data_IF_112797880319
#
_entry.id   IF_112797880319
#
_cell.length_a   1.000
_cell.length_b   1.000
_cell.length_c   1.000
_cell.angle_alpha   90.00
_cell.angle_beta   90.00
_cell.angle_gamma   90.00
#
_symmetry.space_group_name_H-M   'P 1'
#
loop_
_entity.id
_entity.type
_entity.pdbx_description
1 polymer ?
#
# COMPACT_ATOMS: atom_id res chain seq x y z
N UNK A 1 18.93 27.71 -13.62
CA UNK A 1 18.03 27.67 -12.85
C UNK A 1 18.12 27.89 -11.55
N UNK A 2 17.25 28.53 -10.85
CA UNK A 2 17.45 29.06 -9.65
C UNK A 2 16.65 28.34 -8.34
N UNK A 3 17.23 27.77 -7.45
CA UNK A 3 16.61 26.67 -6.65
C UNK A 3 16.89 27.22 -5.34
N UNK A 4 15.86 27.89 -4.51
CA UNK A 4 15.83 28.34 -3.32
C UNK A 4 15.45 26.92 -1.94
N UNK A 5 16.66 26.46 -1.18
CA UNK A 5 15.89 25.72 -0.47
C UNK A 5 17.08 24.09 -0.44
N UNK A 6 16.63 23.51 0.52
CA UNK A 6 17.64 22.15 0.52
C UNK A 6 16.85 20.78 -0.26
N UNK A 7 17.66 20.29 -1.39
CA UNK A 7 17.10 18.93 -2.10
C UNK A 7 17.29 17.76 -2.13
N UNK A 8 16.27 16.99 -1.66
CA UNK A 8 16.60 15.54 -1.67
C UNK A 8 16.17 15.21 -3.02
N UNK A 9 16.85 13.98 -3.63
CA UNK A 9 16.84 13.56 -4.80
C UNK A 9 17.10 11.91 -4.59
N UNK A 10 15.32 11.02 -5.15
CA UNK A 10 15.15 10.05 -5.25
C UNK A 10 15.00 9.75 -6.90
N UNK A 11 16.44 10.43 -7.74
CA UNK A 11 16.30 10.23 -9.23
C UNK A 11 17.00 8.75 -9.55
N UNK A 12 18.20 7.98 -8.80
CA UNK A 12 18.85 7.10 -8.87
C UNK A 12 18.87 6.32 -7.40
N UNK A 13 17.93 5.76 -7.11
CA UNK A 13 18.29 5.11 -5.79
C UNK A 13 19.77 4.58 -5.18
N UNK A 14 20.50 5.33 -4.19
CA UNK A 14 22.08 5.25 -3.80
C UNK A 14 23.08 5.96 -4.71
N UNK A 15 22.90 7.15 -5.92
CA UNK A 15 23.02 7.77 -5.93
C UNK A 15 24.38 8.98 -5.36
N UNK A 16 25.23 8.45 -5.43
CA UNK A 16 26.52 8.90 -4.25
C UNK A 16 26.92 7.77 -3.51
N UNK A 17 26.14 7.38 -3.44
CA UNK A 17 26.56 6.25 -2.31
C UNK A 17 28.23 5.39 -2.95
N UNK A 18 29.34 5.28 -1.82
CA UNK A 18 30.28 4.64 -1.60
C UNK A 18 30.31 3.22 -1.35
N UNK A 19 30.50 2.42 -2.49
CA UNK A 19 29.92 0.92 -2.06
C UNK A 19 31.48 0.25 -0.97
N UNK A 20 31.98 0.90 -0.53
CA UNK A 20 33.50 0.43 0.37
C UNK A 20 33.12 1.18 1.50
N UNK A 21 32.58 2.17 1.67
CA UNK A 21 31.83 2.82 3.15
C UNK A 21 30.93 2.02 3.77
N UNK A 22 30.43 2.36 5.45
CA UNK A 22 29.81 1.34 5.36
C UNK A 22 28.47 2.77 5.43
N UNK A 23 27.00 1.88 6.04
CA UNK A 23 26.06 2.58 6.12
C UNK A 23 26.03 3.79 6.68
N UNK A 24 26.47 4.07 7.71
CA UNK A 24 27.00 5.32 8.38
C UNK A 24 27.48 6.46 7.72
N UNK A 25 29.01 5.78 7.51
CA UNK A 25 29.57 6.65 6.11
C UNK A 25 29.08 7.43 4.90
N UNK A 26 28.29 6.75 4.84
CA UNK A 26 27.36 6.90 3.45
C UNK A 26 26.11 7.89 3.64
N UNK A 27 25.79 7.34 5.19
CA UNK A 27 24.63 8.79 5.69
C UNK A 27 25.21 9.96 5.71
N UNK A 28 26.32 10.27 6.29
CA UNK A 28 27.25 11.28 6.62
C UNK A 28 27.76 12.16 5.43
N UNK A 29 27.87 11.24 4.54
CA UNK A 29 28.69 12.20 3.49
C UNK A 29 28.00 12.20 2.23
N UNK A 30 26.68 11.84 2.06
CA UNK A 30 25.41 11.98 1.40
C UNK A 30 24.72 13.35 2.12
N UNK A 31 24.37 13.11 3.32
CA UNK A 31 24.06 14.21 3.88
C UNK A 31 24.74 15.71 4.08
N UNK A 32 26.25 15.88 3.81
CA UNK A 32 27.02 16.41 3.18
C UNK A 32 27.27 16.81 2.07
N UNK A 33 26.31 16.32 0.67
CA UNK A 33 26.46 16.87 -0.34
C UNK A 33 25.13 17.48 -0.15
N UNK A 34 24.53 16.92 0.30
CA UNK A 34 23.07 17.59 0.37
C UNK A 34 23.02 18.88 0.95
N UNK A 35 24.09 19.44 1.39
CA UNK A 35 24.17 21.08 2.43
C UNK A 35 23.77 20.33 3.59
N UNK A 36 23.72 19.21 4.23
CA UNK A 36 23.64 19.71 5.62
C UNK A 36 24.99 19.71 6.81
N UNK A 37 25.03 20.17 7.70
CA UNK A 37 25.78 19.77 8.85
C UNK A 37 25.99 18.63 9.34
N UNK A 38 27.33 18.27 9.79
CA UNK A 38 27.60 16.76 10.76
C UNK A 38 26.38 16.99 11.95
N UNK A 39 26.36 17.87 12.81
CA UNK A 39 25.36 18.62 14.05
C UNK A 39 24.11 17.76 13.54
N UNK A 40 23.55 18.48 11.93
CA UNK A 40 21.94 18.23 11.31
C UNK A 40 22.14 16.71 11.29
N UNK A 41 22.64 15.98 10.70
CA UNK A 41 22.80 14.52 10.35
C UNK A 41 23.10 13.73 11.54
N UNK A 42 23.84 14.32 13.06
CA UNK A 42 23.72 13.54 14.30
C UNK A 42 22.03 13.86 14.30
N UNK A 43 21.47 14.72 14.82
CA UNK A 43 20.29 14.69 14.84
C UNK A 43 19.04 13.97 13.89
N UNK A 44 19.42 13.24 13.13
CA UNK A 44 18.48 12.82 11.65
C UNK A 44 19.13 11.45 11.99
N UNK A 45 20.04 11.08 12.57
CA UNK A 45 20.89 9.70 12.36
C UNK A 45 20.01 8.44 12.89
N UNK A 46 19.08 8.69 14.08
CA UNK A 46 18.34 7.58 14.16
C UNK A 46 17.05 7.31 13.76
N UNK A 47 16.57 8.76 13.22
CA UNK A 47 15.10 8.61 12.38
C UNK A 47 15.40 7.76 10.89
N UNK A 48 16.39 7.92 10.79
CA UNK A 48 17.36 7.76 9.21
C UNK A 48 17.39 5.84 9.31
N UNK A 49 17.94 5.35 10.83
CA UNK A 49 18.48 3.92 10.91
C UNK A 49 17.09 3.02 10.90
N UNK A 50 16.13 3.95 12.26
CA UNK A 50 14.83 3.22 12.70
C UNK A 50 13.93 3.14 11.11
N UNK A 51 13.55 4.24 10.70
CA UNK A 51 13.15 4.04 9.00
C UNK A 51 13.52 3.11 8.04
N UNK A 52 15.07 2.76 7.77
CA UNK A 52 15.81 1.70 7.16
C UNK A 52 15.58 -0.08 7.61
N UNK A 53 15.69 -0.06 8.77
CA UNK A 53 15.00 -1.15 9.67
C UNK A 53 16.35 -2.27 9.13
N UNK A 54 17.67 -1.90 8.44
CA UNK A 54 19.10 -2.99 8.33
C UNK A 54 19.80 -3.10 9.56
N UNK A 55 19.15 -2.89 10.42
CA UNK A 55 20.29 -3.39 11.73
C UNK A 55 21.65 -3.29 12.26
N UNK A 56 21.84 -4.42 12.67
CA UNK A 56 23.87 -3.80 12.31
C UNK A 56 24.48 -3.71 11.18
N UNK A 57 23.94 -3.88 10.23
CA UNK A 57 24.47 -3.74 8.48
C UNK A 57 24.77 -2.61 8.08
N UNK A 58 24.40 -1.75 8.84
CA UNK A 58 24.35 0.18 8.88
C UNK A 58 26.13 0.34 9.23
N UNK A 59 26.83 -0.86 10.35
CA UNK A 59 27.91 -0.65 10.49
C UNK A 59 29.23 -1.58 9.36
N UNK A 60 28.50 -2.54 8.56
CA UNK A 60 28.93 -2.82 7.16
C UNK A 60 29.53 -2.09 6.33
N UNK A 61 30.39 -2.52 5.24
CA UNK A 61 30.34 -2.10 3.76
C UNK A 61 29.04 -1.89 2.93
N UNK A 62 28.01 -1.08 2.46
CA UNK A 62 27.49 -1.36 1.16
C UNK A 62 27.57 -2.40 0.57
N UNK A 63 28.71 -2.82 -0.15
CA UNK A 63 29.05 -3.83 -1.17
C UNK A 63 28.38 -4.85 -0.53
N UNK A 64 28.15 -5.04 0.88
CA UNK A 64 27.40 -6.23 1.57
C UNK A 64 26.26 -6.82 1.75
N UNK A 65 25.41 -5.73 1.10
CA UNK A 65 24.19 -5.74 1.63
C UNK A 65 23.41 -6.09 0.11
N UNK A 66 22.09 -6.47 0.51
CA UNK A 66 21.28 -6.87 -0.40
C UNK A 66 20.76 -5.92 -1.26
N UNK A 67 20.14 -6.23 -2.21
CA UNK A 67 19.09 -5.16 -3.15
C UNK A 67 18.26 -4.45 -1.96
N UNK A 68 17.03 -5.20 -1.45
CA UNK A 68 16.28 -5.03 -0.43
C UNK A 68 17.12 -3.34 0.61
N UNK A 69 18.10 -4.15 1.07
CA UNK A 69 18.89 -3.19 2.39
C UNK A 69 19.37 -1.89 1.71
N UNK A 70 20.21 -1.52 0.34
CA UNK A 70 20.31 -1.02 0.08
C UNK A 70 19.54 0.07 -0.16
N UNK A 71 18.46 -0.47 -1.14
CA UNK A 71 17.26 0.51 -1.04
C UNK A 71 16.37 0.99 -0.02
N UNK A 72 16.47 -0.17 1.14
CA UNK A 72 15.56 0.92 2.37
C UNK A 72 16.66 1.94 2.75
N UNK A 73 17.90 1.75 3.19
CA UNK A 73 19.17 2.83 3.72
C UNK A 73 18.82 4.10 2.67
N UNK A 74 19.48 3.86 1.30
CA UNK A 74 18.84 4.92 0.48
C UNK A 74 17.86 6.35 0.39
N UNK A 75 16.66 5.32 0.46
CA UNK A 75 15.16 5.73 0.74
C UNK A 75 15.40 6.95 1.81
N UNK A 76 15.60 5.49 2.98
CA UNK A 76 15.49 6.04 4.32
C UNK A 76 16.49 7.67 4.50
N UNK A 77 17.43 7.82 3.92
CA UNK A 77 18.26 8.82 4.37
C UNK A 77 17.45 10.07 3.53
N UNK A 78 17.29 9.88 1.84
CA UNK A 78 16.45 10.86 1.28
C UNK A 78 15.14 11.63 1.78
N UNK A 79 13.90 10.65 2.48
CA UNK A 79 13.19 11.17 3.42
C UNK A 79 12.64 11.96 4.79
N UNK A 80 13.90 11.02 5.50
CA UNK A 80 14.03 11.70 6.90
C UNK A 80 15.16 13.03 6.99
N UNK A 81 16.04 13.28 6.37
CA UNK A 81 16.61 14.36 5.95
C UNK A 81 16.27 16.20 6.16
N UNK A 82 14.65 15.95 6.08
CA UNK A 82 13.65 16.87 6.32
C UNK A 82 13.73 17.71 5.06
N UNK A 83 13.58 17.67 3.77
CA UNK A 83 14.60 18.38 2.69
C UNK A 83 13.14 19.70 2.22
N UNK A 84 13.47 20.63 1.99
CA UNK A 84 12.44 21.65 1.79
C UNK A 84 11.62 21.51 0.37
N UNK A 85 12.74 20.50 -0.55
CA UNK A 85 12.06 19.97 -2.27
C UNK A 85 12.82 18.51 -2.30
N UNK A 86 11.55 17.57 -2.16
CA UNK A 86 11.93 16.56 -2.68
C UNK A 86 11.15 15.80 -3.99
N UNK A 87 12.69 15.15 -4.89
CA UNK A 87 12.46 14.71 -6.16
C UNK A 87 12.34 13.50 -5.96
N UNK A 88 11.05 13.09 -6.42
CA UNK A 88 11.10 11.50 -6.60
C UNK A 88 10.62 11.24 -8.21
N UNK A 89 11.92 10.05 -8.38
CA UNK A 89 11.40 9.37 -10.05
C UNK A 89 11.16 8.21 -10.21
N UNK A 90 9.96 7.50 -10.11
CA UNK A 90 9.83 6.00 -10.27
C UNK A 90 9.57 5.17 -8.41
N UNK A 91 10.66 5.75 -7.90
CA UNK A 91 11.27 5.70 -6.47
C UNK A 91 10.52 4.53 -5.29
N UNK A 92 9.01 4.83 -5.67
CA UNK A 92 8.26 4.56 -4.74
C UNK A 92 7.58 2.60 -4.88
N UNK A 93 8.29 2.11 -6.07
CA UNK A 93 7.77 0.73 -6.52
C UNK A 93 8.78 0.27 -5.96
N UNK A 94 9.70 0.34 -5.19
CA UNK A 94 10.88 -0.49 -4.64
C UNK A 94 10.20 -1.10 -3.37
N UNK A 95 11.34 -2.13 -2.33
CA UNK A 95 11.05 -2.91 -1.85
C UNK A 95 9.99 -3.55 -0.99
N UNK A 96 9.68 -4.25 0.08
CA UNK A 96 8.33 -4.79 -0.05
C UNK A 96 7.10 -4.33 -0.09
N UNK A 97 5.91 -4.49 0.39
CA UNK A 97 4.23 -3.91 0.26
C UNK A 97 4.98 -2.79 1.58
N UNK A 98 5.46 -3.69 2.78
CA UNK A 98 5.01 -2.67 3.94
C UNK A 98 6.07 -1.76 3.90
N UNK A 99 7.47 -1.73 3.18
CA UNK A 99 8.28 -0.69 3.21
C UNK A 99 7.37 0.29 2.61
N UNK A 100 6.69 0.06 1.44
CA UNK A 100 6.31 0.51 0.50
C UNK A 100 5.13 1.45 1.12
N UNK A 101 4.47 1.22 1.80
CA UNK A 101 3.65 1.64 3.08
C UNK A 101 3.78 2.90 3.77
N UNK A 102 5.01 2.32 4.46
CA UNK A 102 5.98 3.51 5.04
C UNK A 102 6.36 4.51 4.31
N UNK A 103 6.45 4.11 3.39
CA UNK A 103 7.44 4.96 2.53
C UNK A 103 6.02 6.44 1.87
N UNK A 104 5.19 5.80 1.27
CA UNK A 104 4.11 6.26 1.24
C UNK A 104 2.86 7.27 2.39
N UNK A 105 3.59 6.84 3.67
CA UNK A 105 2.80 7.53 4.74
C UNK A 105 3.45 8.62 4.89
N UNK A 106 5.47 8.51 4.84
CA UNK A 106 6.17 9.13 5.12
C UNK A 106 6.57 10.74 4.46
N UNK A 107 5.92 10.28 3.44
CA UNK A 107 5.94 11.07 2.12
C UNK A 107 4.29 12.46 2.23
N UNK A 108 3.09 11.54 2.76
CA UNK A 108 2.23 12.45 3.01
C UNK A 108 2.17 13.38 4.42
N UNK A 109 2.90 13.06 5.49
CA UNK A 109 3.89 13.28 6.59
C UNK A 109 4.59 14.77 5.89
N UNK A 110 5.17 14.42 5.38
CA UNK A 110 6.24 15.72 4.90
C UNK A 110 5.65 16.54 3.85
N UNK A 111 5.09 16.12 2.98
CA UNK A 111 4.13 16.88 2.31
C UNK A 111 2.86 17.97 2.90
N UNK A 112 2.13 17.48 4.48
CA UNK A 112 1.32 18.44 5.27
C UNK A 112 2.56 19.01 6.16
N UNK A 113 4.02 18.84 6.18
CA UNK A 113 4.44 19.97 6.53
C UNK A 113 5.54 20.95 5.81
N UNK A 114 4.56 20.90 4.80
CA UNK A 114 5.00 22.17 3.49
C UNK A 114 6.27 21.81 2.34
N UNK A 115 6.60 20.33 2.75
CA UNK A 115 7.40 20.32 1.63
C UNK A 115 7.28 20.37 0.23
N UNK A 116 7.80 21.02 -0.70
CA UNK A 116 7.51 20.63 -2.23
C UNK A 116 8.33 19.15 -2.32
N UNK A 117 7.13 18.76 -3.63
CA UNK A 117 7.50 17.36 -3.65
C UNK A 117 7.34 17.55 -5.22
N UNK A 118 8.07 16.77 -5.62
CA UNK A 118 8.07 16.71 -7.75
C UNK A 118 8.45 15.46 -7.52
N UNK A 119 7.20 14.77 -8.36
CA UNK A 119 7.03 13.23 -8.88
C UNK A 119 7.12 13.45 -10.27
N UNK A 120 8.21 12.33 -10.54
CA UNK A 120 7.57 11.44 -11.83
C UNK A 120 7.38 10.11 -11.49
N UNK A 121 5.94 10.10 -12.49
CA UNK A 121 5.71 8.59 -12.59
C UNK A 121 4.40 8.46 -13.63
N UNK A 122 4.60 6.88 -14.03
CA UNK A 122 3.51 7.04 -15.03
C UNK A 122 2.31 5.99 -13.83
N UNK A 123 2.04 6.06 -12.85
CA UNK A 123 1.26 5.54 -12.10
C UNK A 123 -0.11 6.57 -12.09
N UNK A 124 -1.23 6.60 -12.58
CA UNK A 124 -1.91 7.80 -12.33
C UNK A 124 -2.88 7.86 -10.94
N UNK A 125 -2.77 6.34 -10.06
CA UNK A 125 -3.31 6.67 -9.25
C UNK A 125 -2.49 7.47 -7.99
N UNK A 126 -1.42 7.16 -7.97
CA UNK A 126 -0.34 8.00 -7.20
C UNK A 126 -0.68 9.45 -7.55
N UNK A 127 -0.64 10.23 -9.22
CA UNK A 127 -0.84 11.41 -9.30
C UNK A 127 -1.87 12.04 -8.99
N UNK A 128 -3.21 11.24 -8.85
CA UNK A 128 -4.28 11.53 -8.52
C UNK A 128 -4.72 11.96 -6.80
N UNK A 129 -3.71 10.76 -5.99
CA UNK A 129 -3.73 11.12 -4.52
C UNK A 129 -2.72 12.24 -3.52
N UNK A 130 -1.54 12.41 -4.38
CA UNK A 130 -0.58 12.46 -4.26
C UNK A 130 -0.41 14.35 -5.07
N UNK A 131 -0.75 14.39 -6.25
CA UNK A 131 -0.39 15.48 -6.84
C UNK A 131 -1.21 16.53 -7.07
N UNK A 132 -1.21 17.98 -6.33
CA UNK A 132 -1.77 19.02 -6.50
C UNK A 132 -2.04 19.70 -8.18
N UNK A 133 -1.41 19.62 -8.35
CA UNK A 133 -0.62 19.79 -9.99
C UNK A 133 0.06 19.09 -10.57
N UNK A 134 -0.45 18.81 -12.50
CA UNK A 134 0.63 18.11 -13.01
C UNK A 134 0.63 18.80 -13.87
N UNK A 135 2.06 18.37 -14.55
CA UNK A 135 2.73 18.78 -15.56
C UNK A 135 2.77 17.51 -16.55
N UNK A 136 2.47 17.64 -17.90
CA UNK A 136 2.19 16.38 -18.67
C UNK A 136 3.18 16.47 -20.16
N UNK A 137 4.24 15.74 -20.39
CA UNK A 137 5.05 15.44 -21.25
C UNK A 137 4.98 14.58 -21.97
N UNK A 138 4.99 14.50 -23.13
CA UNK A 138 5.09 13.49 -24.37
C UNK A 138 6.04 13.68 -25.28
N UNK A 139 7.19 12.34 -25.26
CA UNK A 139 8.31 12.46 -25.95
C UNK A 139 8.96 13.82 -25.75
N UNK A 140 9.37 14.28 -24.98
CA UNK A 140 10.23 15.41 -24.52
C UNK A 140 9.76 16.83 -24.62
N UNK A 141 8.40 16.93 -25.39
CA UNK A 141 7.35 18.26 -25.24
C UNK A 141 6.54 18.53 -24.67
N UNK A 142 6.32 19.36 -24.23
CA UNK A 142 5.06 20.06 -22.98
C UNK A 142 3.87 20.09 -23.33
N UNK A 143 3.15 19.34 -22.99
CA UNK A 143 1.44 19.11 -23.67
C UNK A 143 0.55 20.08 -22.76
N UNK A 144 0.68 19.39 -21.51
CA UNK A 144 -0.78 20.67 -20.49
C UNK A 144 -0.27 20.78 -19.34
N UNK A 145 -0.43 21.56 -18.57
CA UNK A 145 -0.40 21.48 -17.52
C UNK A 145 -1.55 21.78 -16.48
N UNK A 146 -1.99 21.26 -15.24
CA UNK A 146 -2.68 21.41 -14.50
C UNK A 146 -3.87 20.50 -13.23
N UNK A 147 -4.62 21.00 -12.76
CA UNK A 147 -5.12 19.57 -11.82
C UNK A 147 -5.21 18.37 -12.33
N UNK A 148 -4.66 17.50 -11.38
CA UNK A 148 -4.41 16.08 -11.51
C UNK A 148 -5.33 15.39 -12.41
N UNK A 149 -6.57 15.59 -12.13
CA UNK A 149 -7.61 14.76 -12.97
C UNK A 149 -7.76 14.71 -14.46
N UNK A 150 -7.79 16.37 -14.70
CA UNK A 150 -8.06 16.81 -15.83
C UNK A 150 -6.57 16.18 -16.22
N UNK A 151 -5.50 16.25 -16.10
CA UNK A 151 -4.54 16.09 -16.38
C UNK A 151 -4.51 14.32 -16.68
N UNK A 152 -4.88 13.49 -16.00
CA UNK A 152 -4.56 12.17 -16.32
C UNK A 152 -5.47 11.73 -17.30
N UNK A 153 -6.19 12.86 -17.44
CA UNK A 153 -7.41 12.39 -18.57
C UNK A 153 -6.99 12.96 -20.30
N UNK A 154 -6.25 13.33 -20.08
CA UNK A 154 -5.59 14.04 -21.19
C UNK A 154 -4.51 13.04 -21.61
N UNK A 155 -3.68 12.40 -20.25
CA UNK A 155 -2.53 11.42 -20.42
C UNK A 155 -3.18 10.00 -21.58
N UNK A 156 -4.54 10.11 -20.71
CA UNK A 156 -5.43 8.52 -21.34
C UNK A 156 -5.73 8.82 -22.76
N UNK A 157 -5.62 10.34 -23.20
CA UNK A 157 -6.49 10.01 -24.50
C UNK A 157 -5.02 10.08 -25.59
N UNK A 158 -3.95 10.24 -25.14
CA UNK A 158 -2.56 10.32 -25.69
C UNK A 158 -2.38 8.30 -25.94
N UNK A 159 -2.48 7.85 -24.25
CA UNK A 159 -2.54 6.57 -24.76
C UNK A 159 -3.07 5.76 -26.08
N UNK A 160 -4.77 6.10 -25.84
CA UNK A 160 -5.40 5.87 -26.70
C UNK A 160 -5.40 6.08 -28.46
N UNK A 161 -3.74 6.77 -28.63
CA UNK A 161 -3.71 7.05 -30.03
C UNK A 161 -4.18 8.68 -30.40
N UNK A 162 -5.09 9.40 -29.58
CA UNK A 162 -5.51 11.08 -29.68
C UNK A 162 -5.02 11.93 -29.71
N UNK A 163 -3.69 12.03 -29.65
CA UNK A 163 -2.41 13.33 -29.60
C UNK A 163 -3.06 14.24 -30.00
N UNK A 164 -3.43 14.32 -31.96
CA UNK A 164 -3.39 15.21 -32.51
C UNK A 164 -5.05 15.88 -32.15
N UNK A 165 -6.31 14.93 -31.70
CA UNK A 165 -7.20 15.53 -31.49
C UNK A 165 -6.95 16.21 -30.44
N UNK A 166 -6.48 15.80 -29.28
CA UNK A 166 -6.03 16.61 -27.92
C UNK A 166 -5.45 18.22 -28.22
N UNK A 167 -4.62 18.01 -29.06
CA UNK A 167 -3.70 19.24 -29.62
C UNK A 167 -4.56 20.23 -30.23
N UNK A 168 -5.44 19.73 -30.71
CA UNK A 168 -6.50 20.80 -31.37
C UNK A 168 -7.41 21.13 -30.47
N UNK A 169 -7.67 20.20 -29.29
CA UNK A 169 -8.96 20.51 -28.26
C UNK A 169 -8.08 21.64 -27.34
N UNK A 170 -6.85 21.87 -27.30
CA UNK A 170 -5.90 22.45 -26.12
C UNK A 170 -6.12 23.83 -27.32
N UNK A 171 -5.81 23.87 -28.26
CA UNK A 171 -5.61 25.11 -29.36
C UNK A 171 -6.82 25.79 -29.40
N UNK A 172 -7.92 25.29 -29.20
CA UNK A 172 -9.06 25.75 -29.69
C UNK A 172 -9.91 26.49 -28.46
N UNK A 173 -8.94 26.22 -27.08
CA UNK A 173 -9.18 26.62 -25.73
C UNK A 173 -10.38 25.90 -24.92
N UNK A 174 -10.70 24.67 -25.61
CA UNK A 174 -12.14 23.88 -25.01
C UNK A 174 -11.79 23.54 -23.45
N UNK A 175 -10.33 23.90 -22.32
CA UNK A 175 -10.20 23.03 -21.55
C UNK A 175 -10.15 24.68 -20.23
N UNK A 176 -10.23 25.96 -20.70
CA UNK A 176 -10.41 27.41 -19.88
C UNK A 176 -11.80 26.92 -19.48
N UNK A 177 -11.82 26.86 -18.26
CA UNK A 177 -12.81 26.66 -17.39
C UNK A 177 -12.40 26.42 -15.89
N UNK A 178 -11.82 27.22 -15.36
CA UNK A 178 -11.71 27.57 -13.36
C UNK A 178 -13.21 27.39 -12.89
N UNK A 179 -13.62 26.21 -12.33
CA UNK A 179 -14.68 25.60 -11.63
C UNK A 179 -14.17 24.45 -10.79
N UNK A 180 -13.99 23.86 -9.38
CA UNK A 180 -14.06 22.80 -9.03
C UNK A 180 -15.51 22.77 -8.97
N UNK A 181 -16.06 21.58 -9.90
CA UNK A 181 -16.92 20.60 -9.83
C UNK A 181 -16.85 18.99 -9.45
N UNK A 182 -16.71 19.03 -8.11
CA UNK A 182 -16.75 17.77 -7.23
C UNK A 182 -18.23 16.81 -8.06
N UNK A 183 -17.97 16.34 -8.68
CA UNK A 183 -18.33 14.83 -9.06
C UNK A 183 -17.57 13.65 -8.92
N UNK A 184 -17.96 12.50 -8.41
CA UNK A 184 -17.23 11.32 -7.93
C UNK A 184 -18.06 10.09 -9.27
N UNK A 185 -17.99 11.02 -10.33
CA UNK A 185 -18.93 9.57 -10.90
C UNK A 185 -18.16 9.75 -12.45
N UNK A 186 -16.68 8.82 -13.16
CA UNK A 186 -16.55 8.93 -14.28
C UNK A 186 -15.08 7.76 -14.19
N UNK A 187 -14.95 6.53 -13.37
CA UNK A 187 -13.79 6.34 -13.30
C UNK A 187 -13.94 4.76 -14.22
N UNK A 188 -14.93 4.70 -15.20
CA UNK A 188 -15.62 3.72 -16.19
C UNK A 188 -14.89 3.36 -17.23
N UNK A 189 -13.74 3.72 -17.24
CA UNK A 189 -13.01 3.37 -18.88
C UNK A 189 -11.37 3.40 -18.90
N UNK A 190 -10.64 2.46 -18.03
CA UNK A 190 -9.40 1.85 -18.66
C UNK A 190 -8.93 0.86 -18.07
N UNK A 191 -9.29 -0.30 -19.05
CA UNK A 191 -8.26 -1.14 -18.76
C UNK A 191 -6.96 -0.93 -19.20
N UNK A 192 -6.19 -0.58 -18.56
CA UNK A 192 -4.73 0.29 -18.82
C UNK A 192 -3.58 -1.15 -18.71
N UNK A 193 -3.01 -1.39 -19.83
CA UNK A 193 -1.97 -1.92 -19.84
C UNK A 193 -1.83 -3.22 -19.48
N UNK A 194 -1.53 -4.45 -19.71
CA UNK A 194 -1.17 -5.74 -18.61
C UNK A 194 0.40 -5.07 -18.72
N UNK A 195 0.92 -5.35 -17.68
CA UNK A 195 1.90 -5.81 -17.22
C UNK A 195 2.17 -7.16 -17.82
N UNK A 196 3.00 -7.91 -18.86
CA UNK A 196 3.01 -8.74 -18.86
C UNK A 196 4.06 -9.48 -18.01
N UNK A 197 4.82 -9.23 -17.07
CA UNK A 197 5.70 -9.68 -16.30
C UNK A 197 4.90 -10.19 -15.13
N UNK A 198 3.92 -9.11 -14.78
CA UNK A 198 2.95 -9.52 -13.30
C UNK A 198 1.97 -11.11 -14.02
N UNK A 199 1.67 -11.13 -15.12
CA UNK A 199 1.09 -12.04 -15.77
C UNK A 199 1.76 -13.73 -15.30
N UNK A 200 3.34 -13.51 -15.85
CA UNK A 200 4.29 -14.43 -15.73
C UNK A 200 4.35 -15.14 -14.18
N UNK A 201 4.36 -13.93 -13.28
CA UNK A 201 4.79 -14.24 -11.60
C UNK A 201 3.61 -15.04 -11.26
N UNK A 202 1.92 -14.43 -11.77
CA UNK A 202 1.24 -14.85 -11.26
C UNK A 202 0.79 -16.00 -11.39
N UNK A 203 1.28 -16.80 -12.79
CA UNK A 203 1.02 -18.61 -13.41
C UNK A 203 2.23 -18.95 -12.72
N UNK A 204 3.30 -18.59 -12.06
CA UNK A 204 3.99 -18.97 -11.59
C UNK A 204 4.05 -18.89 -9.93
N UNK A 205 3.94 -18.10 -9.30
CA UNK A 205 2.86 -18.80 -7.96
C UNK A 205 1.93 -19.53 -7.95
N UNK A 206 1.19 -19.24 -8.77
CA UNK A 206 -0.08 -20.23 -8.72
C UNK A 206 0.19 -21.50 -9.18
N UNK A 207 1.12 -21.84 -10.09
CA UNK A 207 1.81 -23.23 -10.33
C UNK A 207 2.47 -24.02 -9.05
N UNK A 208 3.19 -23.23 -8.39
CA UNK A 208 3.85 -23.53 -7.44
C UNK A 208 3.08 -23.54 -5.88
N UNK A 209 1.68 -22.73 -6.15
CA UNK A 209 0.85 -22.65 -5.29
C UNK A 209 -0.07 -24.38 -5.10
N UNK A 210 -0.05 -24.78 -6.45
CA UNK A 210 -0.90 -26.01 -6.56
C UNK A 210 -0.21 -27.32 -6.55
N UNK A 211 1.05 -27.22 -7.24
CA UNK A 211 2.16 -28.11 -7.10
C UNK A 211 2.82 -28.01 -5.29
N UNK A 212 2.69 -27.34 -4.56
CA UNK A 212 2.55 -27.01 -2.95
C UNK A 212 1.74 -27.73 -2.00
N UNK A 213 0.49 -27.87 -2.55
CA UNK A 213 -0.74 -28.52 -1.97
C UNK A 213 -1.51 -29.33 -2.19
N UNK A 214 -0.67 -30.23 -3.33
CA UNK A 214 -0.64 -31.76 -3.78
C UNK A 214 -0.91 -32.98 -2.62
N UNK A 215 0.11 -32.09 -2.14
CA UNK A 215 1.12 -33.20 -1.45
C UNK A 215 0.83 -33.32 0.19
N UNK A 216 -0.05 -32.15 0.69
CA UNK A 216 -1.12 -32.09 1.91
C UNK A 216 -2.03 -33.00 2.04
N UNK A 217 -1.66 -33.93 2.60
CA UNK A 217 -2.91 -34.75 2.83
C UNK A 217 -3.60 -34.47 4.54
N UNK A 218 -5.49 -34.80 3.90
CA UNK A 218 -5.93 -34.17 5.06
C UNK A 218 -5.51 -34.79 6.32
N UNK A 219 -5.37 -33.88 6.97
CA UNK A 219 -5.27 -34.23 8.44
C UNK A 219 -5.87 -32.97 9.58
N UNK A 220 -7.09 -33.21 9.92
CA UNK A 220 -7.45 -32.43 11.04
C UNK A 220 -7.21 -32.79 12.40
N UNK A 221 -5.51 -31.68 11.88
CA UNK A 221 -4.78 -31.98 13.31
C UNK A 221 -4.33 -30.12 13.61
N UNK A 222 -5.29 -29.58 14.27
CA UNK A 222 -4.87 -28.14 14.84
C UNK A 222 -2.95 -27.77 14.67
N UNK A 223 -2.39 -27.18 14.14
CA UNK A 223 -0.68 -27.00 14.42
C UNK A 223 -0.38 -26.80 15.84
N UNK A 224 0.43 -27.28 16.42
CA UNK A 224 1.28 -26.67 17.66
C UNK A 224 1.57 -25.41 17.44
N UNK A 225 1.16 -24.22 17.47
CA UNK A 225 2.01 -23.03 17.41
C UNK A 225 0.87 -21.94 17.08
N UNK A 226 1.06 -20.98 17.06
CA UNK A 226 0.43 -19.52 17.28
C UNK A 226 0.20 -19.52 14.90
N UNK A 227 -1.30 -19.19 14.36
CA UNK A 227 -1.49 -18.93 12.95
C UNK A 227 -0.23 -17.64 12.41
N UNK A 228 -0.34 -16.85 13.36
CA UNK A 228 0.85 -15.63 13.05
C UNK A 228 2.38 -16.43 12.49
N UNK A 229 2.65 -17.75 13.50
CA UNK A 229 3.79 -17.90 13.10
C UNK A 229 4.32 -18.25 11.91
N UNK A 230 3.31 -18.93 10.70
CA UNK A 230 2.68 -19.45 9.49
C UNK A 230 2.93 -18.29 8.35
N UNK A 231 2.88 -16.94 8.77
CA UNK A 231 2.06 -16.18 8.08
C UNK A 231 3.17 -14.88 7.96
N UNK A 232 3.20 -14.06 6.94
CA UNK A 232 4.24 -12.77 6.83
C UNK A 232 3.56 -11.63 8.03
N UNK A 233 4.12 -11.38 8.67
CA UNK A 233 3.45 -10.71 9.77
C UNK A 233 4.87 -8.94 9.68
N UNK A 234 3.79 -8.03 9.58
CA UNK A 234 4.45 -6.88 9.72
C UNK A 234 5.69 -6.46 11.11
N UNK A 235 6.51 -6.38 11.02
CA UNK A 235 7.39 -6.11 12.36
C UNK A 235 7.10 -4.17 12.91
N UNK A 236 6.49 -3.49 11.49
CA UNK A 236 6.84 -2.03 11.71
C UNK A 236 5.17 -1.62 12.04
N UNK A 237 4.48 -2.97 12.34
CA UNK A 237 2.55 -2.71 12.24
C UNK A 237 2.64 -1.49 13.48
N UNK A 238 1.88 -0.62 13.49
CA UNK A 238 1.31 0.51 14.08
C UNK A 238 0.31 -0.42 15.18
N UNK A 239 0.88 -0.71 16.58
CA UNK A 239 0.18 -1.82 17.50
C UNK A 239 -0.31 -0.54 19.01
N UNK A 240 -1.82 -0.47 19.33
CA UNK A 240 -2.09 0.15 20.10
C UNK A 240 -3.43 -0.23 20.70
N UNK A 241 -3.76 0.81 21.92
CA UNK A 241 -4.80 0.16 22.35
C UNK A 241 -4.61 0.94 24.38
N UNK A 242 -5.82 0.64 25.34
CA UNK A 242 -6.01 1.17 26.74
C UNK A 242 -5.18 -1.00 27.20
N UNK A 243 -4.87 -1.71 26.57
CA UNK A 243 -4.73 -2.89 27.49
C UNK A 243 -5.58 -3.98 27.76
N UNK A 244 -6.76 -3.64 28.36
CA UNK A 244 -7.85 -4.26 28.42
C UNK A 244 -7.71 -5.59 27.06
N UNK A 245 -7.56 -5.89 26.34
CA UNK A 245 -7.96 -6.85 25.13
C UNK A 245 -6.37 -7.08 24.29
N UNK A 246 -6.60 -8.12 24.02
CA UNK A 246 -5.15 -8.33 23.27
C UNK A 246 -5.32 -9.63 22.02
N UNK A 247 -5.24 -8.64 20.99
CA UNK A 247 -5.38 -9.64 19.74
C UNK A 247 -3.70 -10.23 19.81
N UNK A 248 -4.04 -11.64 20.04
CA UNK A 248 -2.68 -12.54 20.70
C UNK A 248 -2.26 -13.20 19.52
N UNK A 249 -2.93 -13.73 18.36
CA UNK A 249 -2.81 -14.43 17.60
C UNK A 249 -3.97 -13.76 16.11
N UNK A 250 -3.70 -14.49 14.69
CA UNK A 250 -4.40 -14.25 13.62
C UNK A 250 -4.05 -14.74 12.75
N UNK A 251 -5.19 -14.83 11.35
CA UNK A 251 -5.05 -16.28 10.61
C UNK A 251 -5.53 -15.37 9.71
N UNK A 252 -5.48 -15.40 8.20
CA UNK A 252 -5.85 -15.45 6.88
C UNK A 252 -6.20 -16.96 6.70
N UNK A 253 -7.33 -17.54 6.08
CA UNK A 253 -7.25 -18.87 5.73
C UNK A 253 -7.75 -19.07 4.36
N UNK A 254 -7.40 -19.98 3.44
CA UNK A 254 -7.98 -20.06 1.93
C UNK A 254 -9.46 -21.06 2.20
N UNK A 255 -9.52 -21.23 0.91
CA UNK A 255 -11.21 -21.90 0.96
C UNK A 255 -11.22 -23.10 1.33
N UNK A 256 -10.00 -23.92 1.59
CA UNK A 256 -9.58 -25.38 1.99
C UNK A 256 -9.43 -25.31 3.78
N UNK A 257 -9.57 -24.01 4.58
CA UNK A 257 -8.66 -23.60 5.80
C UNK A 257 -7.36 -23.74 5.87
N UNK A 258 -6.68 -23.60 5.12
CA UNK A 258 -4.91 -23.78 5.35
C UNK A 258 -4.60 -22.16 5.37
N UNK A 259 -3.75 -21.77 6.28
CA UNK A 259 -3.15 -20.63 6.99
C UNK A 259 -2.61 -20.06 5.48
N UNK A 260 -2.30 -18.93 4.71
CA UNK A 260 -1.87 -18.34 4.04
C UNK A 260 -1.82 -16.96 3.63
N UNK A 261 -0.83 -16.01 2.88
CA UNK A 261 -1.22 -14.84 2.62
C UNK A 261 -1.38 -14.44 1.63
N UNK A 262 -1.77 -15.83 1.00
CA UNK A 262 -1.92 -15.88 -1.05
C UNK A 262 -3.36 -16.59 -0.77
N UNK A 263 -4.03 -15.44 -1.47
CA UNK A 263 -5.40 -15.98 -2.04
C UNK A 263 -5.92 -15.66 -3.00
N UNK A 264 -7.16 -16.86 -3.69
CA UNK A 264 -7.21 -17.02 -5.11
C UNK A 264 -8.47 -15.63 -5.13
N UNK A 265 -8.45 -14.58 -6.40
CA UNK A 265 -9.94 -13.95 -6.45
C UNK A 265 -11.18 -14.95 -7.41
N UNK A 266 -11.70 -14.97 -6.32
CA UNK A 266 -13.20 -15.46 -6.72
C UNK A 266 -13.74 -16.54 -5.76
N UNK A 267 -12.61 -16.81 -4.92
CA UNK A 267 -12.22 -17.96 -3.60
C UNK A 267 -13.14 -17.77 -2.09
N UNK A 268 -13.78 -18.02 -1.44
CA UNK A 268 -14.15 -17.97 -0.33
C UNK A 268 -12.57 -18.14 0.80
N UNK A 269 -12.50 -16.57 1.41
CA UNK A 269 -11.36 -16.90 2.66
C UNK A 269 -11.97 -16.60 3.86
N UNK A 270 -11.32 -16.82 4.80
CA UNK A 270 -11.38 -16.55 6.43
C UNK A 270 -10.58 -15.62 7.23
N UNK A 271 -10.75 -14.52 7.66
CA UNK A 271 -9.94 -14.12 8.57
C UNK A 271 -9.98 -13.98 9.77
N UNK A 272 -9.48 -14.48 10.46
CA UNK A 272 -9.68 -15.17 11.86
C UNK A 272 -8.48 -14.12 12.97
N UNK A 273 -9.38 -13.96 14.00
CA UNK A 273 -8.71 -12.75 14.95
C UNK A 273 -9.30 -13.81 16.40
N UNK A 274 -8.08 -14.04 17.31
CA UNK A 274 -7.81 -14.24 18.49
C UNK A 274 -7.35 -13.45 19.66
N UNK A 275 -8.38 -13.33 20.69
CA UNK A 275 -8.65 -12.50 21.69
C UNK A 275 -8.55 -13.02 23.00
N UNK A 276 -7.65 -12.16 23.50
CA UNK A 276 -7.51 -12.71 25.27
C UNK A 276 -8.42 -11.44 25.45
N UNK A 277 -9.13 -11.26 27.18
CA UNK A 277 -9.29 -10.19 27.58
C UNK A 277 -8.89 -10.53 28.70
N UNK A 278 -8.52 -9.17 29.43
CA UNK A 278 -7.40 -8.49 30.45
C UNK A 278 -8.46 -7.78 31.62
N UNK A 279 -9.74 -7.24 31.09
CA UNK A 279 -10.46 -6.86 31.95
C UNK A 279 -12.34 -7.24 31.88
N UNK A 280 -13.36 -7.25 32.18
CA UNK A 280 -14.50 -7.18 31.88
C UNK A 280 -15.05 -6.01 30.79
N UNK A 281 -15.78 -6.60 29.61
CA UNK A 281 -16.19 -5.50 28.65
C UNK A 281 -17.44 -6.00 28.07
N UNK A 282 -18.42 -5.00 28.56
CA UNK A 282 -20.10 -5.51 28.09
C UNK A 282 -20.48 -5.42 26.47
N UNK A 283 -19.41 -5.17 25.53
CA UNK A 283 -19.82 -4.94 24.44
C UNK A 283 -18.58 -4.98 23.66
N UNK A 284 -18.03 -6.07 23.24
CA UNK A 284 -16.61 -5.64 22.32
C UNK A 284 -16.92 -5.65 21.37
N UNK A 285 -16.43 -5.04 20.23
CA UNK A 285 -16.17 -5.29 18.71
C UNK A 285 -15.06 -5.44 18.38
N UNK A 286 -15.24 -6.84 17.28
CA UNK A 286 -13.98 -6.46 16.72
C UNK A 286 -14.19 -6.14 15.12
N UNK A 287 -13.18 -5.83 14.24
CA UNK A 287 -13.27 -5.14 13.19
C UNK A 287 -11.73 -5.56 12.27
N UNK A 288 -11.95 -5.95 10.88
CA UNK A 288 -11.12 -5.85 9.98
C UNK A 288 -11.28 -4.68 9.13
N UNK A 289 -9.95 -4.24 8.52
CA UNK A 289 -9.89 -3.31 7.30
C UNK A 289 -8.87 -3.89 6.53
N UNK A 290 -8.89 -4.05 5.13
CA UNK A 290 -8.28 -4.04 3.87
C UNK A 290 -8.05 -2.56 3.42
N UNK A 291 -6.55 -2.60 3.12
CA UNK A 291 -6.25 -1.36 2.22
C UNK A 291 -5.40 -1.45 0.85
N UNK A 292 -4.76 -0.43 0.11
CA UNK A 292 -4.15 -0.88 -0.90
C UNK A 292 -2.63 -0.19 -0.17
N UNK A 293 -1.83 -0.57 -0.76
CA UNK A 293 -0.36 -0.22 -0.28
C UNK A 293 0.00 1.40 -0.07
N UNK A 294 -1.19 1.78 -0.79
CA UNK A 294 -0.81 3.87 -0.42
C UNK A 294 -1.94 3.84 0.86
N UNK A 295 -2.40 2.85 1.46
CA UNK A 295 -3.09 3.45 2.47
C UNK A 295 -4.72 3.79 2.53
N UNK A 296 -5.23 3.74 0.96
CA UNK A 296 -6.47 3.73 1.35
C UNK A 296 -7.42 2.76 1.60
N UNK A 297 -8.12 2.77 2.46
CA UNK A 297 -9.08 1.79 2.90
C UNK A 297 -10.25 1.76 1.61
N UNK A 298 -9.96 0.07 1.37
CA UNK A 298 -10.93 -0.63 0.09
C UNK A 298 -11.89 -1.38 0.53
N UNK A 299 -12.30 -1.83 1.96
CA UNK A 299 -13.38 -2.11 2.48
C UNK A 299 -12.86 -2.99 3.74
N UNK A 300 -13.70 -3.18 4.29
CA UNK A 300 -13.73 -3.36 5.94
C UNK A 300 -15.11 -3.78 7.07
N UNK A 301 -15.16 -4.23 7.94
CA UNK A 301 -16.36 -4.47 8.20
C UNK A 301 -16.07 -5.04 9.65
N UNK A 302 -17.32 -4.75 10.66
CA UNK A 302 -17.15 -5.17 12.62
C UNK A 302 -18.18 -6.24 12.68
N UNK A 303 -18.16 -6.53 13.85
CA UNK A 303 -19.13 -7.73 14.37
C UNK A 303 -20.29 -7.09 14.55
N UNK A 304 -20.59 -5.85 15.05
CA UNK A 304 -22.03 -4.84 14.76
C UNK A 304 -22.32 -4.33 14.11
N UNK A 305 -21.88 -4.41 13.19
CA UNK A 305 -22.36 -3.85 11.43
C UNK A 305 -22.98 -5.53 10.81
N UNK A 306 -22.70 -6.55 10.87
CA UNK A 306 -22.59 -7.99 10.42
C UNK A 306 -23.75 -8.85 11.61
N UNK A 307 -24.02 -7.87 12.61
CA UNK A 307 -25.15 -8.40 13.48
C UNK A 307 -24.99 -9.71 14.24
N UNK A 308 -23.62 -9.64 14.42
CA UNK A 308 -23.27 -10.96 15.28
C UNK A 308 -23.12 -10.27 16.62
N UNK A 309 -24.22 -11.33 17.48
CA UNK A 309 -24.17 -11.67 18.88
C UNK A 309 -23.18 -11.61 19.90
N UNK A 310 -22.29 -10.89 20.00
CA UNK A 310 -21.27 -11.00 21.09
C UNK A 310 -21.92 -10.88 22.38
N UNK A 311 -21.33 -11.23 23.07
CA UNK A 311 -21.67 -11.52 24.92
C UNK A 311 -21.03 -10.32 25.47
N UNK A 312 -21.16 -9.92 26.56
CA UNK A 312 -20.25 -9.19 27.64
C UNK A 312 -19.56 -10.82 27.92
N UNK A 313 -17.91 -10.49 27.71
CA UNK A 313 -16.66 -11.16 28.34
C UNK A 313 -16.27 -10.57 29.60
N UNK A 314 -15.74 -11.18 30.37
CA UNK A 314 -14.99 -11.81 31.66
C UNK A 314 -13.39 -11.36 31.06
N UNK A 315 -12.67 -11.30 32.29
CA UNK A 315 -11.29 -10.64 32.23
C UNK A 315 -10.49 -12.68 32.19
N UNK A 316 -9.98 -13.07 31.66
CA UNK A 316 -9.34 -14.30 31.28
C UNK A 316 -10.03 -15.16 30.28
N UNK A 317 -11.34 -14.58 29.90
CA UNK A 317 -12.13 -15.11 28.67
C UNK A 317 -11.10 -14.96 27.09
N UNK A 318 -10.95 -15.83 26.06
CA UNK A 318 -10.97 -15.92 24.81
C UNK A 318 -12.07 -15.45 24.07
N UNK A 319 -11.61 -15.63 22.85
CA UNK A 319 -12.61 -15.23 22.08
C UNK A 319 -12.09 -15.45 20.87
N UNK A 320 -12.44 -16.41 19.33
CA UNK A 320 -12.08 -16.50 18.05
C UNK A 320 -12.79 -15.89 17.33
N UNK A 321 -12.88 -15.20 16.88
CA UNK A 321 -13.87 -13.92 15.96
C UNK A 321 -13.49 -14.67 14.45
N UNK A 322 -14.54 -14.99 13.38
CA UNK A 322 -14.26 -14.83 11.64
C UNK A 322 -15.14 -14.20 10.91
N UNK A 323 -14.52 -13.47 10.14
CA UNK A 323 -14.75 -13.17 8.87
C UNK A 323 -14.15 -13.79 7.39
N UNK A 324 -15.70 -14.58 7.18
CA UNK A 324 -15.72 -15.41 6.14
C UNK A 324 -16.44 -14.35 4.69
N UNK A 325 -16.16 -14.42 3.82
CA UNK A 325 -16.13 -13.79 2.58
C UNK A 325 -15.26 -14.41 1.19
N UNK A 326 -15.96 -13.76 -0.10
CA UNK A 326 -15.15 -14.03 -0.66
C UNK A 326 -14.53 -12.85 -1.53
N UNK A 327 -13.40 -13.55 -1.93
CA UNK A 327 -12.06 -12.57 -2.79
C UNK A 327 -12.61 -11.72 -3.85
N UNK A 328 -13.12 -10.59 -3.83
CA UNK A 328 -13.97 -9.80 -5.11
C UNK A 328 -12.67 -8.95 -5.44
N UNK A 329 -11.49 -8.71 -4.61
CA UNK A 329 -10.28 -7.48 -5.06
C UNK A 329 -9.56 -7.75 -6.19
N UNK A 330 -9.28 -6.65 -6.70
CA UNK A 330 -8.32 -7.20 -8.19
C UNK A 330 -6.83 -8.02 -8.05
N UNK A 331 -6.20 -8.53 -8.57
CA UNK A 331 -4.85 -9.13 -8.47
C UNK A 331 -4.10 -8.57 -7.91
N UNK A 332 -3.19 -8.46 -6.85
CA UNK A 332 -2.36 -7.53 -5.75
C UNK A 332 -2.08 -8.06 -4.59
N UNK A 333 -1.52 -6.30 -4.17
CA UNK A 333 -0.65 -6.68 -2.70
C UNK A 333 -1.54 -5.67 -1.91
N UNK A 334 -1.95 -5.96 -0.76
CA UNK A 334 -2.94 -5.71 0.22
C UNK A 334 -2.44 -5.48 1.29
N UNK A 335 -2.81 -4.86 2.31
CA UNK A 335 -2.22 -4.79 3.68
C UNK A 335 -4.14 -4.77 4.89
N UNK A 336 -3.50 -5.75 5.82
CA UNK A 336 -4.52 -6.21 6.81
C UNK A 336 -4.65 -5.35 7.84
N UNK A 337 -5.74 -4.50 8.90
CA UNK A 337 -5.57 -4.07 9.96
C UNK A 337 -6.70 -4.58 10.67
N UNK A 338 -6.70 -5.18 12.01
CA UNK A 338 -7.13 -5.67 12.84
C UNK A 338 -7.51 -4.81 14.08
N UNK A 339 -8.47 -4.95 14.69
CA UNK A 339 -9.11 -3.99 16.15
C UNK A 339 -10.21 -5.01 16.86
N UNK A 340 -10.21 -4.78 18.78
CA UNK A 340 -10.53 -4.87 19.26
C UNK A 340 -10.83 -3.59 20.27
N UNK A 341 -12.74 -3.20 19.83
CA UNK A 341 -13.06 -1.65 20.25
C UNK A 341 -14.59 -2.09 20.92
N UNK A 342 -14.75 -0.75 21.45
CA UNK A 342 -16.03 -0.80 21.97
C UNK A 342 -16.90 0.66 22.45
N UNK A 343 -18.05 0.87 22.85
CA UNK A 343 -18.19 2.15 23.68
C UNK A 343 -18.45 2.05 24.79
N UNK A 344 -18.16 2.84 25.73
CA UNK A 344 -17.86 3.42 27.00
C UNK A 344 -18.54 4.71 27.43
N UNK A 345 -19.58 4.51 28.17
CA UNK A 345 -20.38 5.93 28.54
C UNK A 345 -20.93 6.68 27.08
N UNK A 346 -21.31 5.85 25.88
CA UNK A 346 -21.23 6.75 24.77
C UNK A 346 -20.50 7.17 23.57
N UNK A 347 -18.63 6.78 24.36
CA UNK A 347 -17.81 7.04 23.56
C UNK A 347 -16.61 6.14 23.23
N UNK A 348 -16.26 5.86 21.68
CA UNK A 348 -15.39 4.92 21.29
C UNK A 348 -14.52 4.63 22.23
N UNK A 349 -13.90 3.61 21.89
CA UNK A 349 -12.76 2.92 23.22
C UNK A 349 -12.29 1.86 21.99
N UNK A 350 -10.73 2.30 22.17
CA UNK A 350 -9.92 0.86 21.72
C UNK A 350 -9.42 0.14 22.87
N UNK A 351 -9.53 -0.75 22.40
CA UNK A 351 -9.02 -1.81 23.38
C UNK A 351 -7.78 -2.72 22.92
N UNK A 352 -7.63 -2.59 21.88
CA UNK A 352 -6.30 -3.32 20.73
C UNK A 352 -6.70 -2.61 19.43
N UNK A 353 -5.74 -2.55 18.72
CA UNK A 353 -5.36 -2.27 17.48
C UNK A 353 -4.28 -2.22 16.62
N UNK A 354 -4.79 -3.05 15.65
CA UNK A 354 -3.06 -3.75 14.74
C UNK A 354 -3.37 -3.00 13.43
N UNK A 355 -2.24 -1.99 13.39
CA UNK A 355 -2.57 -1.68 11.48
C UNK A 355 -1.65 -2.48 11.14
N UNK A 356 -2.02 -2.55 9.61
CA UNK A 356 -0.85 -3.31 8.52
C UNK A 356 -0.27 -4.50 8.96
N UNK A 357 -0.94 -4.63 10.11
CA UNK A 357 -0.56 -6.59 10.43
C UNK A 357 0.15 -7.19 10.10
N UNK A 358 -0.45 -7.31 8.80
CA UNK A 358 0.29 -8.62 7.17
C UNK A 358 -0.19 -8.26 6.36
N UNK A 359 0.27 -8.44 5.26
CA UNK A 359 -0.15 -8.62 3.73
C UNK A 359 -1.16 -9.47 3.09
N UNK A 360 -1.68 -8.89 2.24
CA UNK A 360 -2.72 -10.65 1.65
C UNK A 360 -2.11 -9.99 0.32
N UNK A 361 -1.72 -11.02 -0.40
CA UNK A 361 -1.32 -11.04 -2.11
C UNK A 361 -2.25 -11.78 -2.66
N UNK A 362 -3.40 -11.10 -3.89
CA UNK A 362 -4.27 -11.60 -4.19
C UNK A 362 -3.69 -12.34 -5.97
N UNK A 363 -4.03 -13.52 -6.15
CA UNK A 363 -3.58 -13.83 -7.59
C UNK A 363 -4.78 -14.07 -8.22
N UNK A 364 -5.17 -13.42 -9.62
CA UNK A 364 -6.36 -13.51 -10.67
C UNK A 364 -5.85 -13.67 -11.83
N UNK A 365 -6.52 -14.36 -12.43
CA UNK A 365 -6.77 -14.96 -13.99
C UNK A 365 -7.36 -13.77 -15.02
N UNK A 366 -8.28 -12.52 -14.14
CA UNK A 366 -9.00 -11.88 -14.56
C UNK A 366 -8.98 -10.73 -13.70
N UNK A 367 -8.82 -9.47 -14.27
CA UNK A 367 -8.48 -8.20 -13.99
C UNK A 367 -9.33 -7.09 -14.85
N UNK A 368 -10.51 -7.12 -13.89
CA UNK A 368 -11.62 -6.11 -14.35
C UNK A 368 -11.38 -4.62 -14.23
N UNK A 369 -11.79 -3.42 -14.47
CA UNK A 369 -12.01 -1.87 -14.36
C UNK A 369 -11.89 -1.73 -12.58
N UNK A 370 -11.21 -1.15 -11.92
CA UNK A 370 -11.80 -0.45 -10.34
C UNK A 370 -10.93 -1.35 -9.06
N UNK A 371 -11.40 -1.00 -8.35
CA UNK A 371 -10.64 -1.99 -7.11
C UNK A 371 -11.13 -3.87 -6.70
N UNK A 372 -12.62 -3.77 -6.70
CA UNK A 372 -13.21 -5.31 -6.82
C UNK A 372 -13.86 -6.05 -8.33
N UNK A 373 -14.45 -6.89 -8.52
CA UNK A 373 -14.62 -7.54 -9.77
C UNK A 373 -16.26 -7.68 -9.07
N UNK A 374 -16.87 -6.80 -9.31
CA UNK A 374 -18.77 -7.38 -9.08
C UNK A 374 -19.38 -8.14 -9.69
N UNK A 375 -18.49 -8.77 -10.47
CA UNK A 375 -18.63 -10.52 -11.34
C UNK A 375 -19.94 -10.45 -12.40
N UNK A 376 -19.73 -9.48 -12.96
CA UNK A 376 -20.95 -9.19 -13.73
C UNK A 376 -21.43 -10.18 -15.09
N UNK A 377 -22.61 -10.48 -15.04
CA UNK A 377 -22.74 -11.31 -16.25
C UNK A 377 -23.54 -10.76 -17.40
N UNK A 378 -22.85 -11.39 -18.71
CA UNK A 378 -23.03 -10.39 -19.47
C UNK A 378 -24.06 -11.43 -21.06
N UNK A 379 -24.62 -10.65 -21.32
CA UNK A 379 -25.96 -11.78 -22.28
C UNK A 379 -26.13 -10.71 -23.51
N UNK A 380 -25.17 -11.23 -24.58
CA UNK A 380 -24.91 -10.45 -25.79
C UNK A 380 -26.24 -11.16 -27.19
N UNK A 381 -26.39 -10.13 -27.62
CA UNK A 381 -27.72 -10.63 -28.95
C UNK A 381 -27.83 -9.78 -29.69
N UNK A 382 -27.35 -10.27 -31.23
CA UNK A 382 -27.30 -9.77 -32.20
C UNK A 382 -28.27 -9.37 -32.97
N UNK A 383 -28.95 -7.95 -32.88
CA UNK A 383 -30.61 -7.48 -33.39
C UNK A 383 -30.11 -7.38 -35.17
N UNK A 384 -30.97 -7.84 -35.97
CA UNK A 384 -31.14 -7.36 -37.17
C UNK A 384 -31.91 -5.67 -37.24
N UNK A 385 -30.85 -5.59 -38.11
CA UNK A 385 -31.42 -3.66 -38.67
C UNK A 385 -32.67 -4.37 -39.43
N UNK A 386 -33.81 -4.14 -38.71
CA UNK A 386 -35.02 -4.16 -40.08
C UNK A 386 -34.74 -2.91 -41.06
N UNK A 387 -34.51 -3.55 -42.41
CA UNK A 387 -34.73 -2.85 -43.81
C UNK A 387 -35.82 -1.77 -43.81
#
# INVERSE_FOLDING_TARGET
MDVNGKISALLELGAGFNMDYTGIENIYMNGTMMGYTKKEMDAKLQDILDFAEIGDFVYQPVKTYSSGMFVRLAFALAINVDPEILIVDEALSVGDVFFQSKCYRRMEEIRKKGTTILMVTHDMGSIIKYCDRVVLLHKGEFIAEGPAGKVVDMYKKILAGKLEELKAELAAGVHKTDQPSGTEDDLSDFSGGMDVDGLVDAQLAKKTFLDNHESAGTTNQHPKGLMRDQMTINSDRTEYGDGRAEIYDLGLLDARGNITNLLLKGEMFTIRECIRFHADIQSPIFTYTIKDKKGTELTGTNTMFEGADIQPVKKGEEYVVEFTQKMTLQGGEYLLSMSCTGFEAGEHTVYHRLYDVTNITVISNKNTVGVYDMESQVKAEKRKADE
#
